data_IF_277963654253
#
_entry.id   IF_277963654253
#
_cell.length_a   1.000
_cell.length_b   1.000
_cell.length_c   1.000
_cell.angle_alpha   90.00
_cell.angle_beta   90.00
_cell.angle_gamma   90.00
#
_symmetry.space_group_name_H-M   'P 1'
#
loop_
_entity.id
_entity.type
_entity.pdbx_description
1 polymer ?
#
# COMPACT_ATOMS: atom_id res chain seq x y z
N UNK A 1 17.04 -13.51 15.68
CA UNK A 1 15.46 -13.74 14.99
C UNK A 1 15.72 -12.94 13.77
N UNK A 2 15.60 -12.97 12.93
CA UNK A 2 15.66 -12.10 11.48
C UNK A 2 14.14 -11.85 11.61
N UNK A 3 13.44 -10.46 12.39
CA UNK A 3 12.31 -9.65 11.59
C UNK A 3 12.02 -10.01 10.40
N UNK A 4 11.23 -10.31 10.03
CA UNK A 4 10.83 -10.56 8.75
C UNK A 4 10.35 -9.40 8.23
N UNK A 5 10.64 -8.53 7.14
CA UNK A 5 9.93 -7.12 6.83
C UNK A 5 8.76 -6.51 6.63
N UNK A 6 8.29 -8.41 6.49
CA UNK A 6 6.56 -8.16 5.63
C UNK A 6 5.93 -8.39 7.82
N UNK A 7 6.55 -8.88 8.63
CA UNK A 7 5.42 -8.71 9.87
C UNK A 7 5.72 -7.09 10.23
N UNK A 8 6.63 -6.28 10.11
CA UNK A 8 7.04 -4.79 10.32
C UNK A 8 6.01 -3.81 9.25
N UNK A 9 5.97 -4.50 8.13
CA UNK A 9 5.16 -3.58 7.32
C UNK A 9 3.37 -3.99 7.44
N UNK A 10 3.23 -5.12 7.90
CA UNK A 10 1.54 -5.50 8.66
C UNK A 10 1.09 -4.46 9.55
N UNK A 11 2.15 -3.95 10.44
CA UNK A 11 1.87 -3.34 11.43
C UNK A 11 2.00 -1.56 11.93
N UNK A 12 1.74 -1.35 10.05
CA UNK A 12 1.71 0.27 9.81
C UNK A 12 0.52 -0.02 8.94
N UNK A 13 -0.99 1.29 9.28
CA UNK A 13 -1.87 1.16 8.64
C UNK A 13 -1.52 1.56 6.90
N UNK A 14 -2.25 1.59 5.89
CA UNK A 14 -1.91 1.91 4.82
C UNK A 14 -1.89 3.62 4.67
N UNK A 15 -2.54 4.10 5.21
CA UNK A 15 -2.44 5.82 5.20
C UNK A 15 -1.01 6.16 5.60
N UNK A 16 -0.29 5.45 6.36
CA UNK A 16 1.02 5.63 7.27
C UNK A 16 1.84 5.23 6.21
N UNK A 17 1.85 3.90 5.57
CA UNK A 17 2.70 3.00 4.50
C UNK A 17 2.93 3.97 3.36
N UNK A 18 1.30 4.52 2.98
CA UNK A 18 1.59 5.52 1.46
C UNK A 18 1.74 6.63 1.63
N UNK A 19 2.29 7.63 2.61
CA UNK A 19 2.71 8.60 3.18
C UNK A 19 4.38 8.42 3.19
N UNK A 20 4.72 7.50 3.93
CA UNK A 20 5.88 6.96 3.82
C UNK A 20 6.85 6.96 2.57
N UNK A 21 5.84 6.00 1.39
CA UNK A 21 6.18 5.63 0.01
C UNK A 21 6.25 6.93 -0.91
N UNK A 22 5.20 8.07 -0.40
CA UNK A 22 5.64 8.88 -1.23
C UNK A 22 6.46 9.91 -0.72
N UNK A 23 7.30 9.96 0.56
CA UNK A 23 8.14 10.78 1.02
C UNK A 23 9.52 10.13 0.36
N UNK A 24 9.41 9.09 0.39
CA UNK A 24 10.87 7.70 -0.04
C UNK A 24 11.19 8.63 -1.61
N UNK A 25 9.81 8.23 -2.22
CA UNK A 25 9.75 8.63 -3.66
C UNK A 25 10.38 9.82 -3.87
N UNK A 26 9.56 10.69 -3.46
CA UNK A 26 10.35 12.32 -3.27
C UNK A 26 11.66 12.37 -2.73
N UNK A 27 12.16 11.55 -2.07
CA UNK A 27 13.67 11.98 -1.45
C UNK A 27 14.80 12.05 -2.12
N UNK A 28 15.54 12.59 -2.88
CA UNK A 28 17.00 12.73 -3.39
C UNK A 28 17.71 11.46 -3.15
N UNK A 29 18.34 10.57 -4.31
CA UNK A 29 18.56 9.70 -4.66
C UNK A 29 19.68 9.36 -3.74
N UNK A 30 19.77 8.13 -2.91
CA UNK A 30 20.96 8.46 -1.33
C UNK A 30 20.61 8.97 -0.28
N UNK A 31 19.37 9.30 0.12
CA UNK A 31 18.89 10.05 1.44
C UNK A 31 17.77 8.83 2.24
N UNK A 32 18.87 8.13 3.04
CA UNK A 32 18.26 7.39 4.12
C UNK A 32 16.69 7.94 4.45
N UNK A 33 15.98 7.82 4.62
CA UNK A 33 14.35 8.39 5.34
C UNK A 33 13.97 7.74 6.45
N UNK A 34 14.37 7.78 7.58
CA UNK A 34 14.06 7.30 9.06
C UNK A 34 12.99 7.49 9.35
N UNK A 35 12.20 6.74 10.43
CA UNK A 35 11.17 7.31 10.86
C UNK A 35 11.01 8.26 11.67
N UNK A 36 12.15 8.87 12.57
CA UNK A 36 12.26 10.26 13.08
C UNK A 36 12.00 11.44 11.69
N UNK A 37 12.41 11.22 11.07
CA UNK A 37 12.39 12.34 9.59
C UNK A 37 10.73 12.01 9.05
N UNK A 38 10.14 11.33 9.18
CA UNK A 38 8.89 11.19 9.00
C UNK A 38 8.12 11.69 10.09
N UNK A 39 8.16 11.35 10.97
CA UNK A 39 7.55 11.65 12.54
C UNK A 39 7.74 13.40 11.97
N UNK A 40 8.58 13.83 11.98
CA UNK A 40 8.88 15.11 12.26
C UNK A 40 8.47 16.16 11.20
N UNK A 41 7.99 15.81 10.06
CA UNK A 41 7.56 15.87 9.01
C UNK A 41 6.07 15.84 8.91
N UNK A 42 5.58 14.52 9.80
CA UNK A 42 4.20 14.99 10.16
C UNK A 42 3.26 15.55 11.48
N UNK A 43 4.52 15.57 11.79
CA UNK A 43 4.43 16.62 13.38
C UNK A 43 4.15 18.41 12.64
N UNK A 44 5.07 18.92 11.73
CA UNK A 44 5.06 20.02 11.12
C UNK A 44 4.04 19.81 10.28
N UNK A 45 3.40 19.03 9.20
CA UNK A 45 2.17 19.21 8.78
C UNK A 45 1.37 19.07 9.78
N UNK A 46 0.95 18.31 10.70
CA UNK A 46 -0.15 18.78 11.63
C UNK A 46 -0.32 20.14 12.21
N UNK A 47 1.27 20.70 12.76
CA UNK A 47 1.19 22.35 12.89
C UNK A 47 0.70 23.41 12.18
N UNK A 48 0.93 23.02 10.57
CA UNK A 48 0.59 23.82 9.76
C UNK A 48 -0.95 23.82 9.07
N UNK A 49 -1.46 22.48 8.90
CA UNK A 49 -2.50 22.27 8.62
C UNK A 49 -3.55 22.87 9.90
N UNK A 50 -3.19 23.48 10.55
CA UNK A 50 -4.27 24.53 11.73
C UNK A 50 -4.43 25.63 10.96
N UNK A 51 -3.56 26.29 9.85
CA UNK A 51 -3.96 27.39 8.85
C UNK A 51 -4.17 27.16 7.50
N UNK A 52 -4.19 26.25 6.74
CA UNK A 52 -4.43 26.55 5.77
C UNK A 52 -5.30 25.21 4.91
N UNK A 53 -6.70 25.62 4.70
CA UNK A 53 -7.63 24.93 3.82
C UNK A 53 -7.23 24.53 2.59
N UNK A 54 -7.17 23.30 2.47
CA UNK A 54 -6.71 23.02 0.71
C UNK A 54 -5.14 23.03 0.06
N UNK A 55 -4.91 21.37 0.43
CA UNK A 55 -4.19 21.23 -0.72
C UNK A 55 -4.00 19.66 -1.42
N UNK A 56 -4.82 19.03 -1.62
CA UNK A 56 -4.99 17.69 -3.00
C UNK A 56 -4.50 16.57 -2.68
N UNK A 57 -3.81 16.56 -1.11
CA UNK A 57 -3.81 14.57 -1.24
C UNK A 57 -4.08 14.15 -0.12
N UNK A 58 -4.85 13.20 -0.56
CA UNK A 58 -5.96 12.26 0.27
C UNK A 58 -4.94 11.62 1.65
N UNK A 59 -4.32 12.27 2.34
CA UNK A 59 -3.40 11.55 3.88
C UNK A 59 -4.70 12.03 4.17
N UNK A 60 -5.12 11.11 5.37
CA UNK A 60 -6.35 11.51 6.64
C UNK A 60 -5.02 11.80 7.99
N UNK A 61 -4.08 13.07 7.93
CA UNK A 61 -3.15 13.10 8.47
C UNK A 61 -3.93 13.51 9.68
N UNK A 62 -3.95 12.67 10.67
CA UNK A 62 -4.39 12.84 11.90
C UNK A 62 -3.60 12.34 13.17
N UNK A 63 -3.50 12.87 14.56
CA UNK A 63 -2.90 12.46 15.61
C UNK A 63 -3.00 11.10 16.12
N UNK A 64 -4.15 10.23 15.15
CA UNK A 64 -3.91 9.27 15.59
C UNK A 64 -2.83 8.30 14.59
N UNK A 65 -2.26 8.75 13.00
CA UNK A 65 -1.13 8.94 12.52
C UNK A 65 0.34 9.64 12.90
N UNK A 66 0.53 9.85 13.77
CA UNK A 66 1.32 10.62 15.07
C UNK A 66 1.52 9.76 16.24
N UNK A 67 0.35 9.32 16.62
CA UNK A 67 0.70 8.18 17.91
C UNK A 67 0.64 6.77 16.76
N UNK A 68 0.96 6.05 15.79
CA UNK A 68 1.37 5.51 15.36
C UNK A 68 2.68 5.22 15.14
N UNK A 69 3.13 6.19 14.44
CA UNK A 69 4.30 6.73 13.96
C UNK A 69 5.23 6.43 15.56
N UNK A 70 4.95 7.57 16.64
CA UNK A 70 5.48 7.32 17.77
C UNK A 70 5.53 5.60 18.48
N UNK A 71 4.36 4.82 18.34
CA UNK A 71 4.68 3.11 18.77
C UNK A 71 5.63 2.70 17.80
N UNK A 72 5.57 3.37 16.67
CA UNK A 72 6.45 2.48 15.81
C UNK A 72 8.36 2.97 16.25
N UNK A 73 8.55 4.20 16.48
CA UNK A 73 9.61 4.92 17.05
C UNK A 73 10.03 4.39 18.37
N UNK A 74 9.03 3.70 19.41
CA UNK A 74 9.38 2.80 20.30
C UNK A 74 9.51 1.76 20.28
N UNK A 75 8.76 0.82 19.28
CA UNK A 75 9.25 -0.07 19.08
C UNK A 75 10.48 -0.65 18.10
N UNK A 76 10.93 0.13 17.41
CA UNK A 76 11.96 0.10 16.47
C UNK A 76 12.75 1.00 16.05
N UNK A 77 12.66 2.11 16.90
CA UNK A 77 13.82 3.24 17.16
C UNK A 77 13.46 4.13 16.20
N UNK A 78 14.43 5.40 16.42
CA UNK A 78 14.26 6.35 15.82
C UNK A 78 14.94 6.77 13.96
N UNK A 79 16.32 5.97 14.49
CA UNK A 79 17.13 5.19 13.18
C UNK A 79 16.40 4.27 12.31
N UNK A 80 15.15 3.32 12.54
CA UNK A 80 14.97 2.78 11.71
C UNK A 80 14.60 3.48 10.14
N UNK A 81 14.95 2.38 8.92
CA UNK A 81 14.64 3.14 7.86
C UNK A 81 13.24 2.94 7.48
N UNK A 82 12.62 4.45 6.97
CA UNK A 82 11.00 4.41 6.97
C UNK A 82 10.65 3.32 5.76
N UNK A 83 11.27 3.10 4.68
CA UNK A 83 11.12 2.30 3.78
C UNK A 83 11.49 0.87 3.54
N UNK A 84 11.34 0.55 5.07
CA UNK A 84 10.86 -1.16 5.62
C UNK A 84 9.16 -0.91 6.15
N UNK A 85 9.15 -0.10 5.96
CA UNK A 85 7.60 0.33 6.66
C UNK A 85 6.91 0.68 5.36
N UNK A 86 7.25 0.71 4.08
CA UNK A 86 6.12 0.62 3.07
C UNK A 86 5.49 -0.28 2.88
N UNK A 87 4.40 -0.32 2.99
CA UNK A 87 3.63 -1.62 2.31
C UNK A 87 3.77 -1.52 0.96
N UNK A 88 4.10 -1.92 0.10
CA UNK A 88 4.07 -2.52 -1.76
C UNK A 88 2.10 -2.46 -1.69
N UNK A 89 1.67 -1.36 -2.16
CA UNK A 89 0.20 -1.82 -2.34
C UNK A 89 0.23 -2.18 -3.95
N UNK A 90 -0.82 -3.17 -4.29
CA UNK A 90 -1.13 -2.83 -5.85
C UNK A 90 -0.80 -1.72 -6.80
N UNK A 91 -0.61 -1.45 -8.17
CA UNK A 91 -0.46 -0.42 -8.80
C UNK A 91 -2.17 -0.65 -9.35
N UNK A 92 -2.48 0.81 -9.33
CA UNK A 92 -3.65 1.35 -9.75
C UNK A 92 -4.50 0.26 -10.48
N UNK A 93 -4.11 -0.23 -12.14
CA UNK A 93 -4.76 -1.32 -12.90
C UNK A 93 -5.21 -2.46 -11.90
N UNK A 94 -3.78 -2.74 -11.16
CA UNK A 94 -3.99 -4.29 -9.83
C UNK A 94 -4.97 -4.08 -8.98
N UNK A 95 -4.93 -3.08 -8.27
CA UNK A 95 -6.18 -2.30 -7.76
C UNK A 95 -7.46 -2.32 -8.31
N UNK A 96 -7.54 -1.79 -9.53
CA UNK A 96 -9.40 -2.47 -10.32
C UNK A 96 -9.63 -3.84 -10.44
N UNK A 97 -8.22 -4.39 -10.63
CA UNK A 97 -8.92 -6.01 -10.43
C UNK A 97 -8.56 -6.74 -9.05
N UNK A 98 -8.32 -6.59 -8.36
CA UNK A 98 -8.59 -6.89 -7.30
C UNK A 98 -10.26 -6.30 -6.87
N UNK A 99 -10.20 -4.98 -7.03
CA UNK A 99 -11.98 -4.57 -6.49
C UNK A 99 -12.25 -5.02 -7.49
N UNK A 100 -12.78 -5.36 -8.83
CA UNK A 100 -13.32 -6.41 -9.52
C UNK A 100 -13.96 -7.93 -8.92
N UNK A 101 -12.51 -8.51 -8.31
CA UNK A 101 -13.06 -9.75 -7.79
C UNK A 101 -13.90 -9.59 -6.31
N UNK A 102 -13.04 -8.77 -5.80
CA UNK A 102 -14.20 -7.87 -4.58
C UNK A 102 -15.13 -8.33 -4.58
N UNK A 103 -15.76 -6.82 -5.87
CA UNK A 103 -17.10 -6.97 -6.06
C UNK A 103 -17.56 -7.91 -6.63
N UNK A 104 -17.29 -8.51 -7.66
CA UNK A 104 -17.99 -10.40 -8.61
C UNK A 104 -18.50 -10.80 -7.21
N UNK A 105 -17.91 -10.75 -6.00
CA UNK A 105 -17.88 -11.94 -5.81
C UNK A 105 -18.85 -12.14 -4.27
N UNK A 106 -20.34 -11.78 -4.61
CA UNK A 106 -21.35 -11.80 -3.65
C UNK A 106 -21.03 -12.76 -2.08
N UNK A 107 -20.08 -13.10 -1.78
CA UNK A 107 -19.57 -14.21 -0.70
C UNK A 107 -19.08 -14.12 0.09
N UNK A 108 -19.45 -14.39 0.98
CA UNK A 108 -19.19 -14.55 3.02
C UNK A 108 -17.56 -14.68 3.17
N UNK A 109 -16.73 -14.18 2.34
CA UNK A 109 -15.52 -14.25 2.59
C UNK A 109 -14.17 -13.60 1.36
N UNK A 110 -13.52 -12.39 2.14
CA UNK A 110 -12.80 -11.97 1.19
C UNK A 110 -11.55 -12.65 0.58
N UNK A 111 -11.62 -12.02 -0.90
CA UNK A 111 -10.75 -13.18 -1.68
C UNK A 111 -9.66 -12.98 -1.08
N UNK A 112 -8.33 -13.52 -1.63
CA UNK A 112 -6.73 -13.63 -0.90
C UNK A 112 -6.07 -13.25 -2.82
N UNK A 113 -4.66 -13.11 -2.59
CA UNK A 113 -3.98 -12.70 -3.61
C UNK A 113 -3.64 -13.94 -4.61
N UNK A 114 -3.61 -15.02 -4.21
CA UNK A 114 -3.92 -16.42 -5.05
C UNK A 114 -5.55 -16.68 -5.71
N UNK A 115 -6.50 -16.06 -4.80
CA UNK A 115 -7.65 -16.11 -5.66
C UNK A 115 -7.56 -15.21 -6.58
N UNK A 116 -7.33 -14.00 -6.24
CA UNK A 116 -7.19 -13.23 -7.35
C UNK A 116 -6.30 -13.48 -8.57
N UNK A 117 -5.12 -13.80 -9.15
CA UNK A 117 -4.39 -14.66 -9.10
C UNK A 117 -4.72 -15.47 -10.29
N UNK A 118 -5.69 -16.89 -9.36
CA UNK A 118 -6.71 -17.59 -10.54
C UNK A 118 -7.82 -17.14 -11.02
N UNK A 119 -8.46 -15.81 -11.05
CA UNK A 119 -9.41 -14.95 -11.25
C UNK A 119 -8.76 -14.53 -12.63
N UNK A 120 -7.49 -13.98 -12.55
CA UNK A 120 -6.91 -13.56 -13.76
C UNK A 120 -6.98 -14.60 -14.84
N UNK A 121 -6.05 -15.59 -14.57
CA UNK A 121 -5.70 -17.09 -15.54
C UNK A 121 -6.92 -17.15 -16.01
N UNK A 122 -8.76 -17.20 -15.12
CA UNK A 122 -9.40 -17.76 -15.61
C UNK A 122 -10.05 -16.95 -16.63
N UNK A 123 -9.81 -15.53 -16.95
CA UNK A 123 -10.24 -14.87 -18.07
C UNK A 123 -10.46 -13.70 -17.53
N UNK A 124 -11.00 -13.58 -16.13
CA UNK A 124 -10.90 -11.66 -16.20
C UNK A 124 -10.20 -10.64 -16.51
N UNK A 125 -9.07 -10.80 -16.80
CA UNK A 125 -8.25 -9.93 -17.79
C UNK A 125 -8.80 -9.42 -18.91
N UNK A 126 -9.04 -10.29 -19.65
CA UNK A 126 -9.69 -10.05 -20.69
C UNK A 126 -11.36 -9.75 -21.08
N UNK A 127 -12.06 -10.54 -19.75
CA UNK A 127 -13.70 -9.01 -19.30
C UNK A 127 -12.96 -7.72 -19.04
N UNK A 128 -11.95 -7.45 -18.36
CA UNK A 128 -11.64 -5.97 -17.67
C UNK A 128 -11.43 -5.09 -19.04
N UNK A 129 -10.81 -5.68 -19.95
CA UNK A 129 -10.11 -5.29 -21.43
C UNK A 129 -11.13 -5.30 -21.79
N UNK A 130 -12.27 -6.09 -22.25
CA UNK A 130 -13.37 -6.00 -22.88
C UNK A 130 -14.34 -5.20 -22.39
N UNK A 131 -14.32 -5.13 -21.22
CA UNK A 131 -14.84 -3.56 -20.72
C UNK A 131 -14.59 -2.13 -20.55
N UNK A 132 -13.54 -2.01 -21.20
CA UNK A 132 -12.43 -0.68 -20.99
C UNK A 132 -11.92 -0.48 -19.76
N UNK A 133 -11.97 -1.23 -18.81
CA UNK A 133 -11.45 -0.94 -17.72
C UNK A 133 -9.72 -1.17 -17.61
N UNK A 134 -9.35 -2.21 -18.07
CA UNK A 134 -7.88 -2.44 -18.10
C UNK A 134 -7.56 -1.79 -19.65
N UNK A 135 -6.00 -1.73 -20.22
CA UNK A 135 -5.54 -1.84 -21.38
C UNK A 135 -4.92 -3.41 -22.16
N UNK A 136 -5.02 -3.69 -23.21
CA UNK A 136 -4.98 -4.81 -23.81
C UNK A 136 -3.62 -4.96 -23.58
N UNK A 137 -2.37 -4.40 -23.09
CA UNK A 137 -0.65 -4.39 -22.87
C UNK A 137 -0.59 -4.23 -21.42
N UNK A 138 -1.47 -4.72 -20.61
CA UNK A 138 -1.58 -4.70 -19.32
C UNK A 138 -1.01 -5.99 -18.68
N UNK A 139 -1.72 -7.01 -19.30
CA UNK A 139 -1.98 -8.33 -19.16
C UNK A 139 -0.73 -9.06 -18.07
N UNK A 140 0.54 -8.78 -18.85
CA UNK A 140 1.57 -9.56 -18.33
C UNK A 140 2.26 -8.68 -17.08
N UNK A 141 1.80 -7.70 -17.27
CA UNK A 141 2.18 -6.54 -16.06
C UNK A 141 2.06 -6.79 -14.63
N UNK A 142 0.43 -6.97 -14.97
CA UNK A 142 -0.34 -7.45 -13.86
C UNK A 142 -0.41 -8.49 -13.52
N UNK A 143 0.00 -9.72 -13.66
CA UNK A 143 0.28 -11.54 -13.80
C UNK A 143 1.51 -11.42 -12.93
N UNK A 144 2.76 -10.58 -13.59
CA UNK A 144 3.95 -10.79 -12.71
C UNK A 144 3.55 -9.47 -11.31
N UNK A 145 3.29 -8.18 -11.24
CA UNK A 145 2.84 -7.36 -10.02
C UNK A 145 1.93 -8.89 -9.20
N UNK A 146 1.19 -9.54 -9.01
CA UNK A 146 0.22 -10.22 -8.64
C UNK A 146 1.21 -11.31 -8.24
N UNK A 147 1.94 -12.06 -8.78
CA UNK A 147 2.90 -12.87 -8.28
C UNK A 147 4.43 -12.54 -7.40
N UNK A 148 4.47 -11.16 -7.45
CA UNK A 148 5.57 -10.31 -6.87
C UNK A 148 5.08 -9.79 -5.29
N UNK A 149 3.62 -9.35 -5.60
CA UNK A 149 2.59 -9.75 -4.42
C UNK A 149 2.67 -11.41 -3.39
N UNK A 150 2.40 -12.10 -3.75
CA UNK A 150 2.28 -13.47 -3.56
C UNK A 150 3.48 -13.91 -2.93
N UNK A 151 4.65 -13.71 -3.70
CA UNK A 151 5.87 -14.11 -2.92
C UNK A 151 6.03 -13.37 -2.00
N UNK A 152 6.15 -12.15 -1.60
CA UNK A 152 6.26 -11.27 -0.59
C UNK A 152 5.18 -11.32 0.45
N UNK A 153 4.00 -11.58 0.39
CA UNK A 153 3.32 -11.37 1.01
C UNK A 153 2.06 -12.72 1.28
N UNK A 154 2.61 -13.99 0.83
CA UNK A 154 2.06 -15.11 0.79
C UNK A 154 0.63 -15.42 0.00
N UNK A 155 0.64 -16.74 -0.67
CA UNK A 155 -0.52 -16.40 -1.23
C UNK A 155 -2.09 -16.46 -0.52
N UNK A 156 -1.92 -16.88 0.92
CA UNK A 156 -3.25 -16.44 1.92
C UNK A 156 -3.75 -15.35 2.23
N UNK A 157 -2.57 -14.40 1.91
CA UNK A 157 -2.80 -13.07 2.33
C UNK A 157 -4.68 -12.27 1.79
N UNK A 158 -4.67 -11.21 2.48
CA UNK A 158 -6.20 -11.07 1.77
C UNK A 158 -5.81 -9.64 0.82
N UNK A 159 -6.56 -10.12 -0.16
CA UNK A 159 -6.57 -8.72 -1.31
C UNK A 159 -6.90 -8.01 -1.13
N UNK A 160 -8.05 -7.54 -0.73
CA UNK A 160 -8.19 -5.67 -0.34
C UNK A 160 -7.74 -5.30 0.72
N UNK A 161 -6.33 -5.46 1.24
CA UNK A 161 -5.51 -4.94 1.85
C UNK A 161 -4.81 -4.54 0.91
N UNK A 162 -4.30 -4.41 0.16
CA UNK A 162 -3.60 -4.20 -1.76
C UNK A 162 -4.13 -2.98 -2.17
N UNK A 163 -5.53 -3.06 -1.92
CA UNK A 163 -6.18 -1.94 -2.84
C UNK A 163 -5.88 -0.49 -2.44
N UNK A 164 -5.21 0.18 -3.68
CA UNK A 164 -4.76 1.89 -3.32
C UNK A 164 -6.17 2.43 -3.67
N UNK A 165 -7.09 2.85 -3.04
CA UNK A 165 -8.44 3.79 -2.89
C UNK A 165 -7.44 5.10 -4.11
N UNK A 166 -7.63 5.61 -5.06
CA UNK A 166 -7.92 6.96 -5.30
C UNK A 166 -8.98 7.63 -5.37
#
# INVERSE_FOLDING_TARGET
>A
MIRNPIDIASRVSSNLSALIEDRVNKSELGQDITLATIHDFVAGLLSDAFTETEERHHFDINESLLDELNALIEEFGESALAIDFVQENASEPLSRVIDAVVNDRDQENPPTLEAVKDAMISGLLASLVGAGVLDEDEDDVLLAEIDALIDRHGADALAEEFIRYE
#
